data_IF_909670978054
#
_entry.id   IF_909670978054
#
_cell.length_a   1.000
_cell.length_b   1.000
_cell.length_c   1.000
_cell.angle_alpha   90.00
_cell.angle_beta   90.00
_cell.angle_gamma   90.00
#
_symmetry.space_group_name_H-M   'P 1'
#
loop_
_entity.id
_entity.type
_entity.pdbx_description
1 polymer ?
#
# COMPACT_ATOMS: atom_id res chain seq x y z
N UNK A 1 24.65 29.20 14.44
CA UNK A 1 23.77 27.88 14.95
C UNK A 1 24.27 26.79 14.32
N UNK A 2 25.68 26.47 14.51
CA UNK A 2 25.78 24.94 14.13
C UNK A 2 25.60 23.74 14.60
N UNK A 3 24.35 23.35 13.43
CA UNK A 3 23.42 21.96 13.57
C UNK A 3 24.66 21.00 13.66
N UNK A 4 25.05 20.94 14.43
CA UNK A 4 26.10 18.97 14.89
C UNK A 4 25.40 18.15 14.44
N UNK A 5 25.98 17.59 13.27
CA UNK A 5 25.13 16.03 13.12
C UNK A 5 25.24 15.33 14.03
N UNK A 6 23.99 15.31 14.82
CA UNK A 6 23.83 14.39 16.07
C UNK A 6 23.62 13.20 15.52
N UNK A 7 24.22 12.13 15.76
CA UNK A 7 23.96 10.97 16.62
C UNK A 7 22.91 10.15 16.27
N UNK A 8 22.14 10.55 14.90
CA UNK A 8 20.73 9.76 14.70
C UNK A 8 21.01 7.99 14.33
N UNK A 9 22.27 7.76 14.12
CA UNK A 9 21.96 6.72 12.95
C UNK A 9 22.65 5.59 13.88
N UNK A 10 22.80 5.79 15.25
CA UNK A 10 23.26 4.43 16.56
C UNK A 10 22.04 4.08 16.69
N UNK A 11 21.50 3.23 16.69
CA UNK A 11 20.27 2.09 16.95
C UNK A 11 21.07 1.53 18.46
N UNK A 12 19.88 1.54 19.53
CA UNK A 12 19.97 1.23 20.67
C UNK A 12 20.84 -0.31 21.24
N UNK A 13 21.71 -0.53 21.66
CA UNK A 13 22.65 -1.49 22.07
C UNK A 13 21.77 -3.06 22.17
N UNK A 14 21.95 -3.69 20.99
CA UNK A 14 22.05 -5.32 20.66
C UNK A 14 20.84 -5.06 19.76
N UNK A 15 20.40 -3.79 19.14
CA UNK A 15 19.14 -3.86 18.11
C UNK A 15 20.37 -3.81 16.48
N UNK A 16 19.30 -4.93 15.92
CA UNK A 16 20.33 -4.87 14.49
C UNK A 16 18.90 -4.63 13.35
N UNK A 17 19.04 -3.76 12.06
CA UNK A 17 18.12 -3.92 11.55
C UNK A 17 18.49 -5.11 9.97
N UNK A 18 17.54 -6.12 9.69
CA UNK A 18 18.00 -7.05 8.97
C UNK A 18 17.04 -7.07 7.91
N UNK A 19 17.19 -7.90 7.31
CA UNK A 19 15.77 -8.50 6.38
C UNK A 19 15.46 -9.42 6.76
N UNK A 20 13.95 -9.93 6.84
CA UNK A 20 13.27 -10.74 7.34
C UNK A 20 13.39 -12.10 7.03
N UNK A 21 13.51 -13.32 7.80
CA UNK A 21 13.69 -14.44 7.35
C UNK A 21 12.30 -15.07 7.50
N UNK A 22 12.22 -16.37 6.83
CA UNK A 22 11.30 -17.71 7.07
C UNK A 22 10.82 -18.02 8.46
N UNK A 23 11.84 -18.16 9.60
CA UNK A 23 11.25 -17.99 10.84
C UNK A 23 10.61 -16.61 11.67
N UNK A 24 10.99 -15.80 10.76
CA UNK A 24 10.36 -14.23 11.24
C UNK A 24 8.62 -14.05 10.96
N UNK A 25 8.20 -15.31 10.24
CA UNK A 25 6.89 -14.87 9.63
C UNK A 25 5.78 -15.10 10.82
N UNK A 26 5.53 -15.51 11.62
CA UNK A 26 4.57 -15.43 12.71
C UNK A 26 5.04 -14.31 14.18
N UNK A 27 6.41 -13.90 14.64
CA UNK A 27 6.51 -12.49 15.21
C UNK A 27 6.10 -11.38 14.15
N UNK A 28 6.59 -11.49 12.39
CA UNK A 28 6.19 -10.10 11.92
C UNK A 28 4.37 -10.01 11.98
N UNK A 29 3.51 -11.29 11.77
CA UNK A 29 2.52 -11.31 12.17
C UNK A 29 1.68 -10.14 12.90
N UNK A 30 2.16 -10.78 14.69
CA UNK A 30 2.34 -10.32 15.54
C UNK A 30 2.34 -9.08 15.73
N UNK A 31 3.44 -7.91 14.82
CA UNK A 31 3.92 -6.53 15.00
C UNK A 31 2.82 -6.31 13.96
N UNK A 32 2.40 -6.98 12.96
CA UNK A 32 1.44 -6.30 12.26
C UNK A 32 -0.45 -6.47 12.70
N UNK A 33 -0.55 -7.10 13.56
CA UNK A 33 -1.72 -7.00 14.58
C UNK A 33 -1.57 -6.09 15.53
N UNK A 34 -0.26 -5.61 15.78
CA UNK A 34 -0.12 -4.26 16.85
C UNK A 34 -0.33 -3.38 16.10
N UNK A 35 0.58 -3.50 14.56
CA UNK A 35 -0.24 -2.10 14.03
C UNK A 35 -1.55 -1.64 13.06
N UNK A 36 -2.53 -3.04 13.36
CA UNK A 36 -4.13 -3.07 12.67
C UNK A 36 -4.38 -2.01 14.31
N UNK A 37 -4.34 -2.90 15.56
CA UNK A 37 -4.84 -2.54 16.34
C UNK A 37 -4.69 -1.20 17.03
N UNK A 38 -3.30 -0.79 16.70
CA UNK A 38 -3.06 0.58 17.01
C UNK A 38 -3.19 1.84 16.45
N UNK A 39 -2.95 1.71 14.51
CA UNK A 39 -3.44 1.87 13.42
C UNK A 39 -4.79 1.56 12.55
N UNK A 40 -4.82 0.47 12.69
CA UNK A 40 -5.73 0.34 11.33
C UNK A 40 -7.17 -0.08 11.82
N UNK A 41 -7.27 -0.22 13.49
CA UNK A 41 -8.72 -0.39 14.08
C UNK A 41 -10.18 0.71 13.00
N UNK A 42 -9.88 1.51 12.76
CA UNK A 42 -10.30 2.75 12.87
C UNK A 42 -11.35 2.67 10.75
N UNK A 43 -10.36 2.02 10.16
CA UNK A 43 -10.55 1.86 9.03
C UNK A 43 -11.27 0.48 8.66
N UNK A 44 -10.54 -0.51 9.30
CA UNK A 44 -11.34 -1.98 8.59
C UNK A 44 -12.55 -1.57 9.76
N UNK A 45 -12.92 -1.53 11.19
CA UNK A 45 -13.92 -1.42 11.30
C UNK A 45 -15.12 -0.27 11.16
N UNK A 46 -15.15 0.43 10.18
CA UNK A 46 -15.80 1.65 9.08
C UNK A 46 -15.94 0.79 7.93
N UNK A 47 -15.05 -0.02 7.47
CA UNK A 47 -15.35 -0.79 6.24
C UNK A 47 -16.22 -1.92 6.47
N UNK A 48 -15.52 -2.73 7.70
CA UNK A 48 -16.71 -3.85 7.89
C UNK A 48 -17.82 -3.46 8.59
N UNK A 49 -18.57 -2.32 9.34
CA UNK A 49 -19.60 -1.91 9.90
C UNK A 49 -20.43 -1.33 8.54
N UNK A 50 -19.84 -0.89 7.58
CA UNK A 50 -20.62 -0.68 6.26
C UNK A 50 -21.32 -2.15 5.55
N UNK A 51 -19.97 -3.29 5.19
CA UNK A 51 -20.60 -4.10 4.43
C UNK A 51 -21.11 -5.12 5.26
N UNK A 52 -21.43 -5.19 6.67
CA UNK A 52 -22.38 -5.19 7.94
C UNK A 52 -24.14 -4.83 7.76
N UNK A 53 -23.52 -3.69 7.79
CA UNK A 53 -25.16 -2.48 7.40
C UNK A 53 -26.12 -2.79 6.56
N UNK A 54 -25.24 -2.62 5.23
CA UNK A 54 -25.58 -2.80 3.85
C UNK A 54 -26.07 -4.19 3.56
N UNK A 55 -25.16 -5.55 4.32
CA UNK A 55 -25.92 -6.55 4.08
C UNK A 55 -27.72 -6.58 5.36
N UNK A 56 -27.31 -6.00 6.39
CA UNK A 56 -28.43 -5.76 7.04
C UNK A 56 -29.28 -5.49 6.59
N UNK A 57 -29.45 -4.07 5.45
CA UNK A 57 -30.17 -3.87 5.09
C UNK A 57 -31.45 -4.88 3.95
N UNK A 58 -30.16 -5.00 3.28
CA UNK A 58 -30.96 -6.13 2.16
C UNK A 58 -31.84 -7.34 2.69
N UNK A 59 -31.25 -8.03 3.69
CA UNK A 59 -32.00 -9.10 5.27
C UNK A 59 -32.99 -8.30 5.32
N UNK A 60 -33.14 -6.97 5.84
CA UNK A 60 -34.14 -6.53 6.24
C UNK A 60 -35.11 -6.54 5.42
N UNK A 61 -35.23 -5.63 3.94
CA UNK A 61 -35.56 -5.67 2.88
C UNK A 61 -36.51 -7.21 2.29
N UNK A 62 -35.95 -8.26 2.39
CA UNK A 62 -36.03 -9.16 2.24
C UNK A 62 -37.72 -10.05 3.21
N UNK A 63 -37.07 -9.74 4.24
CA UNK A 63 -38.06 -10.10 5.55
C UNK A 63 -39.29 -9.35 5.18
N UNK A 64 -39.00 -7.97 5.00
CA UNK A 64 -40.00 -6.56 5.15
C UNK A 64 -41.53 -7.52 3.93
N UNK A 65 -40.60 -7.87 2.33
CA UNK A 65 -41.47 -8.69 1.42
C UNK A 65 -41.62 -9.96 1.64
N UNK A 66 -41.29 -10.74 2.75
CA UNK A 66 -41.87 -11.93 3.06
C UNK A 66 -43.07 -11.69 3.87
N UNK A 67 -43.55 -10.81 4.83
CA UNK A 67 -44.79 -10.07 5.36
C UNK A 67 -45.66 -9.94 4.21
N UNK A 68 -45.35 -9.23 3.09
CA UNK A 68 -46.91 -9.29 2.37
C UNK A 68 -46.74 -11.03 1.37
N UNK A 69 -45.78 -11.55 1.12
CA UNK A 69 -46.21 -13.13 0.47
C UNK A 69 -47.16 -13.75 0.49
N UNK A 70 -48.15 -13.81 2.05
CA UNK A 70 -49.17 -14.45 1.83
C UNK A 70 -50.99 -13.65 1.71
N UNK A 71 -50.51 -12.73 0.87
CA UNK A 71 -51.69 -11.68 0.89
C UNK A 71 -51.63 -12.02 -1.07
N UNK A 72 -50.75 -12.51 -1.71
CA UNK A 72 -50.47 -12.30 -3.19
C UNK A 72 -50.84 -13.74 -3.70
N UNK A 73 -51.52 -13.92 -4.88
CA UNK A 73 -51.75 -14.76 -5.65
C UNK A 73 -51.22 -15.02 -7.08
N UNK A 74 -50.93 -16.34 -7.05
CA UNK A 74 -50.75 -16.74 -8.56
C UNK A 74 -49.30 -16.24 -9.19
N UNK A 75 -48.96 -15.60 -10.12
CA UNK A 75 -47.74 -15.09 -10.47
C UNK A 75 -47.12 -14.16 -9.77
N UNK A 76 -47.92 -13.09 -9.41
CA UNK A 76 -47.17 -12.21 -8.70
C UNK A 76 -46.62 -12.61 -7.20
N UNK A 77 -46.81 -13.44 -6.24
CA UNK A 77 -46.39 -14.53 -5.78
C UNK A 77 -44.80 -14.67 -5.71
N UNK A 78 -45.03 -15.46 -7.00
CA UNK A 78 -44.22 -16.37 -7.99
C UNK A 78 -42.51 -15.24 -7.92
N UNK A 79 -43.21 -13.70 -8.57
CA UNK A 79 -42.33 -13.09 -9.04
C UNK A 79 -41.05 -12.56 -7.44
N UNK A 80 -42.39 -12.52 -6.59
CA UNK A 80 -41.71 -12.01 -5.42
C UNK A 80 -40.62 -12.95 -4.85
N UNK A 81 -41.16 -14.09 -4.25
CA UNK A 81 -40.12 -15.10 -4.25
C UNK A 81 -39.22 -15.22 -4.87
N UNK A 82 -38.65 -14.58 -6.30
CA UNK A 82 -37.32 -14.83 -6.80
C UNK A 82 -37.06 -13.59 -6.55
N UNK A 83 -37.60 -12.66 -6.40
CA UNK A 83 -37.05 -11.02 -6.12
C UNK A 83 -36.54 -11.41 -4.34
N UNK A 84 -36.94 -11.78 -3.31
CA UNK A 84 -36.51 -12.67 -2.73
C UNK A 84 -35.46 -12.81 -2.24
N UNK A 85 -35.08 -14.22 -2.98
CA UNK A 85 -33.98 -14.91 -2.59
C UNK A 85 -32.77 -14.69 -3.41
N UNK A 86 -33.35 -13.63 -4.62
CA UNK A 86 -31.92 -12.58 -5.14
C UNK A 86 -31.53 -11.48 -4.38
N UNK A 87 -32.22 -10.89 -3.56
CA UNK A 87 -31.81 -10.16 -2.01
C UNK A 87 -31.34 -10.95 -1.14
N UNK A 88 -31.57 -12.42 -0.81
CA UNK A 88 -30.74 -13.35 0.16
C UNK A 88 -29.32 -13.65 -0.10
N UNK A 89 -29.42 -13.36 -1.54
CA UNK A 89 -28.17 -13.74 -2.39
C UNK A 89 -27.64 -12.95 -2.33
N UNK A 90 -27.13 -11.33 -2.75
CA UNK A 90 -26.73 -10.43 -2.36
C UNK A 90 -26.10 -10.20 -1.01
N UNK A 91 -27.22 -10.27 0.35
CA UNK A 91 -26.56 -9.88 1.79
C UNK A 91 -25.69 -11.18 1.73
N UNK A 92 -25.85 -12.67 1.59
CA UNK A 92 -25.02 -13.42 1.42
C UNK A 92 -23.90 -13.04 0.86
N UNK A 93 -23.55 -13.13 -0.02
CA UNK A 93 -22.61 -12.82 -0.94
C UNK A 93 -21.79 -11.61 -0.28
N UNK A 94 -22.05 -10.39 -0.01
CA UNK A 94 -21.45 -9.45 0.88
C UNK A 94 -21.40 -9.86 2.00
N UNK A 95 -21.78 -10.35 2.48
CA UNK A 95 -21.54 -11.11 3.90
C UNK A 95 -20.06 -12.24 3.80
N UNK A 96 -20.34 -12.66 2.65
CA UNK A 96 -18.80 -13.71 2.21
C UNK A 96 -17.42 -12.75 1.81
N UNK A 97 -17.70 -11.76 0.84
CA UNK A 97 -16.80 -10.85 0.93
C UNK A 97 -15.85 -9.91 1.91
N UNK A 98 -17.19 -10.09 3.34
CA UNK A 98 -16.71 -9.32 4.52
C UNK A 98 -15.84 -10.61 5.68
N UNK A 99 -16.24 -11.47 5.01
CA UNK A 99 -15.47 -12.79 5.25
C UNK A 99 -14.03 -12.92 4.84
N UNK A 100 -14.22 -13.07 3.67
CA UNK A 100 -12.97 -13.18 3.19
C UNK A 100 -11.62 -12.03 2.83
N UNK A 101 -12.59 -10.90 3.25
CA UNK A 101 -11.50 -9.99 3.26
C UNK A 101 -10.87 -9.83 4.63
N UNK A 102 -11.54 -10.35 5.93
CA UNK A 102 -10.83 -10.76 6.82
C UNK A 102 -10.13 -11.49 6.81
N UNK A 103 -10.57 -12.41 6.60
CA UNK A 103 -8.72 -13.54 5.66
C UNK A 103 -7.89 -13.00 5.60
N UNK A 104 -8.00 -12.38 4.26
CA UNK A 104 -7.12 -11.83 3.62
C UNK A 104 -6.22 -10.83 4.48
N UNK A 105 -6.77 -10.14 5.10
CA UNK A 105 -5.98 -9.22 6.15
C UNK A 105 -5.22 -10.08 7.23
N UNK A 106 -5.58 -11.19 7.12
CA UNK A 106 -4.55 -11.96 8.45
C UNK A 106 -3.41 -13.20 7.43
N UNK A 107 -3.74 -13.07 5.88
CA UNK A 107 -3.13 -14.17 5.27
C UNK A 107 -1.83 -13.48 5.03
N UNK A 108 -2.31 -11.96 4.55
CA UNK A 108 -1.56 -10.78 3.29
C UNK A 108 0.26 -10.84 4.27
N UNK A 109 -0.06 -10.61 5.50
CA UNK A 109 1.01 -10.29 5.95
C UNK A 109 2.57 -11.51 6.11
N UNK A 110 1.75 -12.93 6.06
CA UNK A 110 2.22 -14.38 6.39
C UNK A 110 2.59 -14.70 4.89
N UNK A 111 2.01 -14.07 3.50
CA UNK A 111 2.44 -14.50 2.32
C UNK A 111 3.46 -13.08 1.68
N UNK A 112 3.90 -12.13 2.02
CA UNK A 112 4.75 -11.11 1.60
C UNK A 112 6.12 -11.07 2.61
N UNK A 113 6.55 -12.24 3.78
CA UNK A 113 7.14 -11.76 4.14
C UNK A 113 8.48 -11.39 4.32
N UNK A 114 8.94 -11.84 2.70
CA UNK A 114 9.94 -12.03 2.32
C UNK A 114 10.63 -10.23 1.78
N UNK A 115 9.43 -9.12 2.08
CA UNK A 115 9.13 -8.04 1.31
C UNK A 115 9.94 -6.83 2.82
N UNK A 116 9.65 -7.50 4.04
CA UNK A 116 10.10 -6.83 5.02
C UNK A 116 11.35 -7.21 6.04
N UNK A 117 11.78 -5.64 6.10
CA UNK A 117 13.19 -5.21 6.72
C UNK A 117 12.27 -5.29 8.57
N UNK A 118 13.00 -6.02 9.59
CA UNK A 118 13.02 -6.35 10.72
C UNK A 118 14.24 -5.49 11.52
N UNK A 119 13.14 -5.22 12.40
CA UNK A 119 14.34 -4.49 13.73
C UNK A 119 14.63 -5.41 14.68
N UNK A 120 15.87 -6.72 14.79
CA UNK A 120 15.54 -7.42 15.65
C UNK A 120 16.36 -6.52 17.14
N UNK A 121 15.87 -7.20 18.61
CA UNK A 121 16.76 -6.68 20.06
C UNK A 121 16.72 -7.69 20.77
N UNK A 122 17.91 -7.86 21.40
CA UNK A 122 17.93 -9.31 21.75
C UNK A 122 17.35 -10.39 21.54
N UNK A 123 17.02 -10.69 20.22
CA UNK A 123 16.29 -11.96 19.87
C UNK A 123 14.98 -11.75 19.82
N UNK A 124 14.77 -10.25 20.16
CA UNK A 124 12.40 -10.27 19.75
C UNK A 124 12.82 -9.22 18.72
N UNK A 125 11.53 -9.33 17.83
CA UNK A 125 11.22 -8.24 16.85
C UNK A 125 10.72 -7.34 17.24
N UNK A 126 11.15 -6.05 17.27
CA UNK A 126 10.35 -4.31 17.89
C UNK A 126 9.88 -3.55 17.16
N UNK A 127 10.31 -3.59 15.57
CA UNK A 127 9.80 -3.09 14.77
C UNK A 127 9.81 -3.72 13.03
N UNK A 128 9.07 -3.11 12.37
CA UNK A 128 9.00 -3.87 10.75
C UNK A 128 8.82 -3.12 9.94
N UNK A 129 9.27 -2.98 8.89
CA UNK A 129 8.72 -2.62 7.71
C UNK A 129 8.80 -3.21 6.18
N UNK A 130 7.86 -2.88 5.29
CA UNK A 130 7.27 -3.36 4.21
C UNK A 130 8.05 -2.34 3.10
N UNK A 131 8.63 -2.97 2.12
CA UNK A 131 9.03 -2.01 1.00
C UNK A 131 8.77 -2.49 -0.09
N UNK A 132 8.25 -1.89 -1.45
CA UNK A 132 8.07 -2.48 -2.35
C UNK A 132 8.66 -1.45 -3.63
N UNK A 133 9.51 -1.99 -4.55
CA UNK A 133 10.60 -1.70 -5.02
C UNK A 133 9.87 -1.69 -6.64
N UNK A 134 10.11 -0.51 -7.36
CA UNK A 134 9.76 -0.23 -8.84
C UNK A 134 10.66 0.33 -9.40
N UNK A 135 10.77 -0.07 -11.16
CA UNK A 135 12.03 0.68 -11.52
C UNK A 135 11.77 2.14 -11.57
N UNK A 136 10.67 2.60 -11.29
CA UNK A 136 10.52 4.46 -11.19
C UNK A 136 10.75 5.01 -9.74
N UNK A 137 10.40 4.62 -8.54
CA UNK A 137 9.79 4.51 -7.27
C UNK A 137 9.66 3.24 -6.36
N UNK A 138 10.20 3.83 -4.89
CA UNK A 138 10.08 2.98 -4.29
C UNK A 138 9.05 3.31 -3.31
N UNK A 139 8.02 2.69 -2.62
CA UNK A 139 6.74 2.63 -1.61
C UNK A 139 6.97 1.93 -0.40
N UNK A 140 6.75 2.59 0.60
CA UNK A 140 7.32 2.10 2.32
C UNK A 140 5.68 1.95 2.76
N UNK A 141 5.42 0.98 3.30
CA UNK A 141 3.88 0.09 4.01
C UNK A 141 4.36 -0.78 5.20
N UNK A 142 2.92 -0.67 6.23
CA UNK A 142 3.54 -1.39 7.14
C UNK A 142 4.57 -0.92 8.10
N UNK A 143 5.17 0.29 8.33
CA UNK A 143 6.33 0.16 9.13
C UNK A 143 5.17 0.77 10.54
N UNK A 144 6.06 -0.20 11.31
CA UNK A 144 5.48 -0.25 12.39
C UNK A 144 6.46 -0.33 14.02
N UNK A 145 6.11 0.57 14.91
CA UNK A 145 7.66 0.04 15.83
C UNK A 145 6.52 0.30 17.54
N UNK A 146 6.88 -1.35 18.05
CA UNK A 146 6.37 -1.45 19.02
C UNK A 146 6.17 -0.20 20.14
N UNK A 147 5.08 -0.12 20.57
CA UNK A 147 4.74 1.03 21.77
C UNK A 147 6.47 1.56 22.44
N UNK A 148 6.04 0.20 23.26
CA UNK A 148 7.88 0.16 24.18
C UNK A 148 8.97 0.86 23.62
N UNK A 149 9.07 0.52 22.22
CA UNK A 149 10.42 1.26 21.43
C UNK A 149 10.15 2.05 20.46
N UNK A 150 9.43 2.99 20.59
CA UNK A 150 8.69 4.29 19.99
C UNK A 150 10.11 5.50 20.73
N UNK A 151 10.19 6.37 19.88
CA UNK A 151 11.28 7.59 20.28
C UNK A 151 12.39 6.99 20.84
N UNK A 152 13.01 5.81 20.35
CA UNK A 152 14.10 5.58 20.17
C UNK A 152 14.90 5.56 18.74
N UNK A 153 14.41 6.23 17.99
CA UNK A 153 15.52 6.52 16.32
C UNK A 153 14.56 5.18 15.61
N UNK A 154 14.29 4.41 15.96
CA UNK A 154 14.32 2.60 14.97
C UNK A 154 13.37 3.02 14.05
N UNK A 155 12.47 4.02 13.99
CA UNK A 155 11.22 4.55 13.00
C UNK A 155 12.13 4.97 11.70
N UNK A 156 13.48 6.13 12.29
CA UNK A 156 14.26 7.04 11.35
C UNK A 156 15.23 5.91 10.68
N UNK A 157 15.63 4.92 11.26
CA UNK A 157 16.53 4.38 10.70
C UNK A 157 15.72 3.44 9.67
N UNK A 158 15.36 2.47 10.09
CA UNK A 158 13.73 1.73 9.27
C UNK A 158 13.78 2.72 7.52
N UNK A 159 13.56 4.17 7.87
CA UNK A 159 13.09 4.89 6.31
C UNK A 159 14.17 5.15 6.11
N UNK A 160 16.11 5.38 7.19
CA UNK A 160 16.84 5.86 6.27
C UNK A 160 17.66 4.38 5.75
N UNK A 161 17.37 3.49 5.62
CA UNK A 161 17.52 2.73 5.24
C UNK A 161 16.64 2.17 3.80
N UNK A 162 15.49 2.06 3.75
CA UNK A 162 14.50 2.32 2.77
C UNK A 162 15.31 3.32 1.70
N UNK A 163 15.40 4.60 2.16
CA UNK A 163 15.90 5.47 1.63
C UNK A 163 17.53 5.50 0.75
N UNK A 164 18.64 4.73 1.33
CA UNK A 164 19.82 4.23 0.96
C UNK A 164 19.40 2.66 -0.31
N UNK A 165 18.58 2.00 0.06
CA UNK A 165 17.93 0.80 -0.67
C UNK A 165 17.58 1.37 -2.07
N UNK A 166 16.58 2.82 -2.16
CA UNK A 166 16.32 3.09 -3.10
C UNK A 166 17.16 3.62 -4.12
N UNK A 167 18.51 4.30 -3.23
CA UNK A 167 19.25 4.96 -3.75
C UNK A 167 20.21 3.66 -4.90
N UNK A 168 20.62 2.49 -4.52
CA UNK A 168 21.40 1.79 -4.81
C UNK A 168 20.59 1.44 -6.15
N UNK A 169 19.54 1.25 -6.18
CA UNK A 169 18.61 0.73 -6.98
C UNK A 169 18.77 1.59 -8.43
N UNK A 170 19.02 2.83 -8.49
CA UNK A 170 18.86 3.47 -9.47
C UNK A 170 20.66 3.44 -10.11
N UNK A 171 21.36 3.00 -9.66
CA UNK A 171 22.89 2.44 -9.97
C UNK A 171 23.26 1.20 -10.43
N UNK A 172 21.92 0.70 -10.17
CA UNK A 172 22.08 -0.65 -10.60
C UNK A 172 21.83 -0.49 -12.35
N UNK A 173 22.75 -1.04 -13.29
CA UNK A 173 22.15 -1.31 -14.92
C UNK A 173 20.90 -2.04 -14.87
N UNK A 174 20.00 -1.99 -15.64
CA UNK A 174 18.67 -2.69 -15.45
C UNK A 174 19.08 -4.19 -16.94
N UNK A 175 20.34 -5.15 -15.86
CA UNK A 175 20.05 -5.97 -16.34
C UNK A 175 18.43 -6.73 -15.60
N UNK A 176 18.14 -7.16 -16.63
CA UNK A 176 16.69 -7.60 -16.61
C UNK A 176 16.17 -8.39 -15.25
N UNK A 177 15.84 -7.78 -14.29
CA UNK A 177 15.28 -8.98 -13.15
C UNK A 177 14.06 -10.08 -14.28
N UNK A 178 14.34 -11.18 -14.69
CA UNK A 178 13.63 -11.95 -15.13
C UNK A 178 13.56 -12.60 -13.31
N UNK A 179 12.53 -12.17 -13.06
CA UNK A 179 11.78 -13.10 -11.81
C UNK A 179 11.38 -14.22 -12.46
N UNK A 180 12.37 -15.07 -11.30
CA UNK A 180 11.93 -16.93 -11.94
C UNK A 180 10.58 -17.19 -11.34
N UNK A 181 9.76 -16.65 -12.15
CA UNK A 181 8.50 -16.94 -12.39
C UNK A 181 8.17 -18.41 -12.81
N UNK A 182 8.16 -19.39 -11.49
CA UNK A 182 7.80 -21.18 -12.19
C UNK A 182 6.97 -21.10 -13.56
N UNK A 183 7.72 -21.04 -14.70
CA UNK A 183 6.72 -21.81 -15.70
C UNK A 183 7.07 -22.84 -15.84
N UNK A 184 5.64 -23.10 -15.48
CA UNK A 184 5.25 -24.66 -15.61
C UNK A 184 5.25 -24.87 -17.80
N UNK A 185 5.46 -25.80 -18.39
CA UNK A 185 5.78 -25.72 -19.35
C UNK A 185 4.36 -26.73 -20.06
N UNK A 186 3.61 -25.21 -20.74
CA UNK A 186 2.18 -25.69 -22.13
C UNK A 186 2.13 -25.20 -23.08
N UNK A 187 3.07 -25.97 -24.12
CA UNK A 187 2.87 -25.84 -25.11
C UNK A 187 1.23 -26.06 -25.78
N UNK A 188 1.03 -25.50 -27.10
CA UNK A 188 1.34 -25.39 -28.49
C UNK A 188 0.45 -24.32 -29.12
N UNK A 189 1.18 -24.16 -30.38
CA UNK A 189 0.25 -23.92 -31.66
C UNK A 189 -0.15 -22.34 -32.11
N UNK A 190 0.79 -21.68 -32.60
CA UNK A 190 0.58 -21.18 -34.23
C UNK A 190 -0.27 -20.58 -34.48
N UNK A 191 -1.22 -19.48 -34.80
CA UNK A 191 -1.68 -18.75 -36.27
C UNK A 191 -1.05 -17.50 -36.37
N UNK A 192 -1.06 -17.01 -37.82
CA UNK A 192 -0.25 -15.45 -38.30
C UNK A 192 -1.13 -14.55 -37.89
N UNK A 193 -0.18 -13.32 -37.58
CA UNK A 193 -0.72 -11.82 -37.38
C UNK A 193 -1.11 -11.74 -39.00
N UNK A 194 -1.83 -10.47 -38.99
CA UNK A 194 -1.33 -9.33 -40.58
C UNK A 194 -2.79 -8.80 -39.71
N UNK A 195 -2.40 -7.64 -38.97
CA UNK A 195 -2.60 -6.29 -38.66
C UNK A 195 -1.90 -5.02 -38.86
N UNK A 196 -1.83 -4.20 -39.69
CA UNK A 196 -1.15 -2.63 -40.12
C UNK A 196 -1.20 -1.72 -38.59
N UNK A 197 -0.04 -1.75 -38.43
CA UNK A 197 0.62 -0.64 -37.30
C UNK A 197 0.99 0.73 -38.11
N UNK A 198 0.18 1.38 -37.86
CA UNK A 198 0.40 2.80 -37.99
C UNK A 198 1.26 3.44 -37.35
N UNK A 199 2.48 4.38 -37.72
CA UNK A 199 3.46 4.78 -36.61
C UNK A 199 2.86 6.14 -36.14
N UNK A 200 2.34 5.88 -35.21
CA UNK A 200 1.93 7.50 -34.55
C UNK A 200 3.59 7.73 -33.64
N UNK A 201 4.24 8.43 -34.68
CA UNK A 201 5.29 8.68 -33.81
C UNK A 201 5.34 9.66 -32.86
N UNK A 202 5.12 10.04 -31.69
CA UNK A 202 5.04 10.50 -30.35
C UNK A 202 6.59 9.97 -29.65
N UNK A 203 7.46 10.52 -29.88
CA UNK A 203 8.58 10.02 -29.00
C UNK A 203 8.05 10.67 -27.90
N UNK A 204 7.81 9.18 -26.59
CA UNK A 204 7.31 9.60 -25.12
C UNK A 204 8.75 9.51 -24.14
N UNK A 205 8.99 11.08 -24.56
CA UNK A 205 10.59 11.53 -23.75
C UNK A 205 10.10 10.81 -22.30
N UNK A 206 11.21 9.33 -22.39
CA UNK A 206 10.87 8.22 -21.41
C UNK A 206 11.36 8.82 -19.98
N UNK A 207 10.48 9.04 -19.18
CA UNK A 207 10.52 9.74 -17.65
C UNK A 207 11.96 9.30 -17.08
N UNK A 208 12.67 10.32 -17.01
CA UNK A 208 13.75 10.02 -16.21
C UNK A 208 13.55 9.46 -14.89
N UNK A 209 15.03 8.40 -14.09
CA UNK A 209 14.42 7.23 -13.32
C UNK A 209 14.29 8.54 -12.25
N UNK A 210 13.24 9.36 -11.51
CA UNK A 210 13.21 9.57 -10.34
C UNK A 210 12.99 8.46 -9.42
N UNK A 211 14.38 8.14 -8.48
CA UNK A 211 14.32 7.51 -6.98
C UNK A 211 13.40 8.08 -6.21
N UNK A 212 12.13 8.03 -6.69
CA UNK A 212 11.18 8.82 -5.45
C UNK A 212 11.10 7.67 -4.16
N UNK A 213 10.81 8.06 -3.21
CA UNK A 213 10.63 7.10 -2.02
C UNK A 213 9.18 7.82 -1.86
N UNK A 214 8.23 6.73 -1.90
CA UNK A 214 6.68 7.49 -1.47
C UNK A 214 6.05 6.49 -0.21
N UNK A 215 4.95 6.97 0.31
CA UNK A 215 4.56 5.98 1.70
C UNK A 215 3.07 7.10 2.24
N UNK A 216 2.51 6.29 2.09
CA UNK A 216 1.13 6.72 3.10
C UNK A 216 1.19 6.61 4.19
N UNK A 217 0.93 7.55 5.31
CA UNK A 217 0.61 7.26 6.79
C UNK A 217 -0.53 8.28 7.07
N UNK A 218 -1.06 8.15 8.79
CA UNK A 218 -1.72 8.98 9.13
C UNK A 218 -1.37 10.40 9.23
N UNK A 219 -2.22 11.64 9.67
CA UNK A 219 -2.79 12.91 10.09
C UNK A 219 -1.70 12.92 10.89
N UNK A 220 -1.85 12.35 12.28
CA UNK A 220 -0.79 12.39 13.41
C UNK A 220 0.65 11.97 12.92
N UNK A 221 1.16 11.31 11.82
CA UNK A 221 2.77 10.42 11.39
C UNK A 221 3.61 11.89 10.79
N UNK A 222 2.90 12.66 9.96
CA UNK A 222 2.94 14.03 9.09
C UNK A 222 3.96 14.33 9.31
N UNK A 223 4.05 15.25 10.33
CA UNK A 223 5.17 15.83 11.65
C UNK A 223 6.26 14.72 11.70
N UNK A 224 6.39 13.47 11.60
CA UNK A 224 7.37 12.46 11.81
C UNK A 224 8.26 12.87 10.58
N UNK A 225 7.37 12.38 9.76
CA UNK A 225 8.01 11.99 8.33
C UNK A 225 8.67 13.07 7.71
N UNK A 226 8.07 14.51 8.33
CA UNK A 226 8.45 16.30 7.96
C UNK A 226 9.80 16.12 8.52
N UNK A 227 10.15 15.80 9.51
CA UNK A 227 11.87 15.55 10.42
C UNK A 227 12.09 14.93 9.05
N UNK A 228 12.12 13.87 8.61
CA UNK A 228 13.12 13.20 7.74
C UNK A 228 12.62 13.43 6.49
N UNK A 229 12.54 14.58 6.07
CA UNK A 229 12.50 15.36 4.23
C UNK A 229 11.68 14.61 3.62
N UNK A 230 10.70 14.19 4.45
CA UNK A 230 9.24 13.95 3.82
C UNK A 230 8.30 15.33 3.27
N UNK A 231 7.82 15.37 2.11
CA UNK A 231 6.62 16.56 1.71
C UNK A 231 5.53 15.59 1.24
N UNK A 232 4.35 16.78 2.03
CA UNK A 232 2.77 16.14 1.50
C UNK A 232 2.42 16.37 0.06
N UNK A 233 2.42 15.42 -0.18
CA UNK A 233 2.02 15.57 -1.48
C UNK A 233 0.11 15.04 -1.71
N UNK A 234 -0.80 15.88 -2.83
CA UNK A 234 -1.73 15.75 -2.89
C UNK A 234 -2.11 14.28 -3.88
N UNK A 235 -3.56 13.80 -4.28
CA UNK A 235 -3.62 12.49 -4.59
C UNK A 235 -3.62 12.81 -6.20
N UNK A 236 -3.79 13.91 -6.61
CA UNK A 236 -3.99 14.31 -7.91
C UNK A 236 -2.65 14.77 -8.50
N UNK A 237 -1.63 14.83 -7.63
CA UNK A 237 -0.32 15.45 -7.64
C UNK A 237 1.05 13.89 -7.67
N UNK A 238 0.53 13.14 -7.42
CA UNK A 238 1.06 11.32 -7.75
C UNK A 238 1.25 11.28 -8.90
N UNK A 239 2.40 10.62 -9.52
CA UNK A 239 2.33 10.03 -10.82
C UNK A 239 1.32 8.98 -10.91
N UNK A 240 1.09 8.82 -12.35
CA UNK A 240 -0.14 7.44 -12.27
C UNK A 240 0.41 5.90 -11.86
N UNK A 241 1.77 5.75 -11.68
CA UNK A 241 2.02 4.49 -11.60
C UNK A 241 2.15 4.08 -10.01
N UNK A 242 2.54 5.35 -9.54
CA UNK A 242 2.20 5.68 -7.91
C UNK A 242 0.62 5.23 -7.54
N UNK A 243 -0.22 6.01 -7.82
CA UNK A 243 -1.62 5.79 -7.87
C UNK A 243 -1.94 4.50 -8.38
N UNK A 244 -1.33 4.07 -9.02
CA UNK A 244 -2.07 2.81 -9.15
C UNK A 244 -1.84 1.46 -8.08
N UNK A 245 -0.40 1.61 -7.65
CA UNK A 245 -0.06 0.93 -6.83
C UNK A 245 -0.60 1.41 -5.45
N UNK A 246 -1.44 2.31 -5.08
CA UNK A 246 -1.72 3.03 -4.29
C UNK A 246 -3.39 2.91 -4.03
N UNK A 247 -3.54 2.36 -5.44
CA UNK A 247 -5.60 2.60 -5.40
C UNK A 247 -6.43 2.18 -4.55
N UNK A 248 -5.88 1.03 -3.54
CA UNK A 248 -6.46 0.79 -2.03
C UNK A 248 -6.43 1.95 -1.23
N UNK A 249 -6.06 2.92 -1.24
CA UNK A 249 -5.96 4.23 -0.12
C UNK A 249 -6.23 5.42 -0.60
N UNK A 250 -7.08 5.25 -2.09
CA UNK A 250 -7.57 6.45 -2.66
C UNK A 250 -8.53 7.12 -1.92
N UNK A 251 -8.22 8.64 -1.71
CA UNK A 251 -9.56 8.80 -1.14
C UNK A 251 -10.99 8.74 -1.95
N UNK A 252 -11.82 8.27 -1.13
CA UNK A 252 -13.10 8.03 -1.29
C UNK A 252 -14.32 8.71 -0.82
N UNK A 253 -15.43 9.25 -1.60
CA UNK A 253 -16.08 10.34 -1.07
C UNK A 253 -16.79 9.83 0.31
N UNK A 254 -17.21 8.32 -0.04
CA UNK A 254 -18.23 7.37 0.84
C UNK A 254 -17.47 7.28 2.43
N UNK A 255 -16.05 7.47 2.16
CA UNK A 255 -15.42 6.77 3.46
C UNK A 255 -15.24 8.31 4.47
N UNK A 256 -15.74 9.07 4.61
CA UNK A 256 -16.33 9.94 5.52
C UNK A 256 -14.98 9.67 6.81
N UNK A 257 -13.99 10.60 7.11
CA UNK A 257 -13.18 10.62 8.17
C UNK A 257 -12.26 9.72 7.87
N UNK A 258 -11.71 9.35 7.35
CA UNK A 258 -10.80 8.46 6.69
C UNK A 258 -9.78 9.19 6.15
N UNK A 259 -9.10 10.03 6.62
CA UNK A 259 -7.62 11.10 6.01
C UNK A 259 -6.56 10.24 5.89
N UNK A 260 -6.13 10.36 4.99
CA UNK A 260 -4.59 9.82 4.86
C UNK A 260 -3.55 11.09 4.06
N UNK A 261 -2.29 10.94 4.62
CA UNK A 261 -1.61 12.12 3.70
C UNK A 261 -0.64 10.93 2.77
N UNK A 262 -0.78 11.16 1.52
CA UNK A 262 0.61 10.66 1.08
C UNK A 262 1.81 11.76 1.18
N UNK A 263 2.66 11.00 1.45
CA UNK A 263 4.09 11.76 1.52
C UNK A 263 5.52 11.79 0.02
N UNK A 264 6.38 12.47 -0.17
CA UNK A 264 6.94 11.68 -0.76
C UNK A 264 8.64 12.49 -0.30
N UNK A 265 9.24 11.60 -0.35
CA UNK A 265 11.06 11.87 -0.05
C UNK A 265 11.73 12.66 -1.58
N UNK A 266 12.39 13.62 -1.82
CA UNK A 266 12.88 14.06 -2.75
C UNK A 266 14.39 14.20 -2.34
N UNK A 267 14.64 13.36 -3.64
CA UNK A 267 16.49 13.03 -3.25
C UNK A 267 16.57 14.35 -3.64
N UNK A 268 17.95 14.74 -2.76
CA UNK A 268 18.65 15.89 -2.91
C UNK A 268 18.89 15.98 -4.12
N UNK A 269 19.68 15.21 -4.64
CA UNK A 269 20.53 15.16 -6.61
C UNK A 269 19.63 15.54 -7.17
N UNK A 270 17.89 15.51 -6.80
CA UNK A 270 17.23 16.14 -7.95
C UNK A 270 17.04 17.61 -7.60
N UNK A 271 17.39 18.15 -7.04
CA UNK A 271 17.16 19.70 -6.83
C UNK A 271 18.40 20.01 -7.19
N UNK A 272 19.66 19.46 -6.55
CA UNK A 272 21.12 20.44 -7.09
C UNK A 272 20.93 20.49 -8.84
N UNK A 273 20.27 19.41 -9.45
CA UNK A 273 19.99 19.18 -10.87
C UNK A 273 19.43 20.32 -11.67
N UNK A 274 18.00 20.38 -10.58
CA UNK A 274 16.93 21.34 -11.12
C UNK A 274 17.62 22.81 -10.73
N UNK A 275 18.44 22.98 -10.09
CA UNK A 275 19.16 24.37 -9.55
C UNK A 275 20.89 24.34 -10.67
N UNK A 276 20.86 23.71 -11.07
CA UNK A 276 21.98 23.58 -11.85
C UNK A 276 21.44 23.88 -13.56
N UNK A 277 20.34 23.43 -13.74
CA UNK A 277 19.45 23.60 -15.05
C UNK A 277 19.01 25.17 -14.92
N UNK A 278 18.87 25.73 -13.65
CA UNK A 278 18.41 26.87 -13.86
C UNK A 278 19.43 27.87 -13.89
N UNK A 279 20.71 27.89 -13.52
CA UNK A 279 21.87 28.46 -13.53
C UNK A 279 22.26 28.88 -15.10
N UNK A 280 22.48 27.52 -15.86
CA UNK A 280 22.59 27.72 -17.35
C UNK A 280 21.39 28.34 -18.12
N UNK A 281 20.33 28.60 -17.57
CA UNK A 281 19.31 29.32 -18.33
C UNK A 281 19.79 30.53 -17.54
N UNK A 282 19.87 30.98 -16.87
CA UNK A 282 20.58 32.59 -16.01
C UNK A 282 21.75 33.15 -17.01
N UNK A 283 22.82 31.96 -17.11
CA UNK A 283 23.90 32.43 -18.02
C UNK A 283 23.78 32.68 -19.43
N UNK A 284 22.71 32.52 -20.41
CA UNK A 284 22.13 32.32 -21.41
C UNK A 284 21.77 33.67 -21.91
N UNK A 285 21.27 34.88 -20.80
CA UNK A 285 20.07 35.92 -20.78
C UNK A 285 21.49 37.11 -20.71
#
# INVERSE_FOLDING_TARGET
MNISHTSSDRLPLGCQIRPAKLADRWQIQNLLRGLIKSEGLNFEVRLFGYYLVEALIWGGLAGFCWQFLDRLDGIVAILVMIAIALLILIALFRLLLLCLSIVFLFISGAKNWSKYVVVECNRALVACMAMRRFQTHTIIYNLYVKPSWRSQGLGSALVNQARQAGQSSANRPIQSQNMPENATPISPETKPQLRNSRPTGRRSVDPVATNDLYLVCKPRLVGFYTRLGFVSVTWQKLPDRVKSSLNGYRPHPRLWGFQVAFMRWRSTNSINAAMSNLSDLTDRQ
#
